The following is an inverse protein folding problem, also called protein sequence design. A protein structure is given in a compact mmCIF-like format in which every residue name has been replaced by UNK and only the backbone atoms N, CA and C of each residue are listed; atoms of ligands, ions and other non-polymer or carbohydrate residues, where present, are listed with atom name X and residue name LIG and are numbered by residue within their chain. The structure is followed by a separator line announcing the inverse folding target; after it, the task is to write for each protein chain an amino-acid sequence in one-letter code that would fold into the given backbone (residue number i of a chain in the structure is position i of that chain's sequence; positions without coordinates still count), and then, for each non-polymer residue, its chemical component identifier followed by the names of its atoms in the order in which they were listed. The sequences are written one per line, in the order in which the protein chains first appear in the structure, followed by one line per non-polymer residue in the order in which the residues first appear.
data_IF_173568992509
#
_entry.id   IF_173568992509
#
_cell.length_a   1.000
_cell.length_b   1.000
_cell.length_c   1.000
_cell.angle_alpha   90.00
_cell.angle_beta   90.00
_cell.angle_gamma   90.00
#
_symmetry.space_group_name_H-M   'P 1'
#
loop_
_entity.id
_entity.type
_entity.pdbx_description
1 polymer ?
#
# COMPACT_ATOMS: atom_id res chain seq x y z
N UNK A 1 34.90 -5.60 17.01
CA UNK A 1 36.14 -4.44 17.80
C UNK A 1 36.59 -3.24 16.70
N UNK A 2 36.32 -2.79 15.69
CA UNK A 2 36.67 -1.64 15.07
C UNK A 2 35.97 -0.70 14.81
N UNK A 3 35.94 0.89 15.63
CA UNK A 3 35.35 2.04 15.63
C UNK A 3 35.47 2.65 14.70
N UNK A 4 35.11 4.30 14.11
CA UNK A 4 35.02 5.09 13.93
C UNK A 4 34.98 5.50 12.40
N UNK A 5 33.56 6.85 11.91
CA UNK A 5 33.79 7.91 12.47
C UNK A 5 32.54 8.74 11.87
N UNK A 6 31.92 9.46 12.81
CA UNK A 6 31.23 10.71 12.00
C UNK A 6 31.58 11.94 11.47
N UNK A 7 31.11 12.35 10.72
CA UNK A 7 30.76 14.13 10.44
C UNK A 7 30.40 14.85 8.92
N UNK A 8 29.50 15.46 8.80
CA UNK A 8 29.38 16.03 7.28
C UNK A 8 27.62 16.94 7.90
N UNK A 9 28.23 17.98 8.38
CA UNK A 9 27.27 19.09 8.40
C UNK A 9 28.12 19.89 7.27
N UNK A 10 26.63 20.21 6.40
CA UNK A 10 26.86 20.56 5.24
C UNK A 10 25.87 20.93 4.29
N UNK A 11 25.52 22.95 4.43
CA UNK A 11 24.29 23.03 3.78
C UNK A 11 24.97 23.43 2.68
N UNK A 12 24.45 22.77 1.34
CA UNK A 12 25.14 23.41 0.19
C UNK A 12 23.66 23.24 -0.87
N UNK A 13 23.36 24.46 -1.44
CA UNK A 13 22.34 24.98 -2.42
C UNK A 13 23.11 24.15 -3.89
N UNK A 14 22.02 23.94 -4.24
CA UNK A 14 21.89 23.66 -6.28
C UNK A 14 23.42 23.29 -6.59
N UNK A 15 23.17 21.81 -7.39
CA UNK A 15 23.51 21.86 -8.44
C UNK A 15 23.37 20.36 -9.14
N UNK A 16 22.61 19.95 -9.75
CA UNK A 16 21.57 18.53 -10.31
C UNK A 16 22.86 17.27 -10.19
N UNK A 17 23.00 16.77 -9.30
CA UNK A 17 23.22 14.94 -9.54
C UNK A 17 22.27 14.24 -8.92
N UNK A 18 21.84 13.84 -9.25
CA UNK A 18 20.72 12.79 -8.91
C UNK A 18 21.54 11.38 -8.09
N UNK A 19 21.92 11.53 -6.69
CA UNK A 19 22.60 10.64 -5.69
C UNK A 19 21.62 9.67 -5.53
N UNK A 20 21.47 8.55 -5.94
CA UNK A 20 20.99 7.61 -5.51
C UNK A 20 21.44 6.96 -4.18
N UNK A 21 20.35 7.64 -3.20
CA UNK A 21 20.56 7.46 -1.65
C UNK A 21 20.62 5.72 -1.60
N UNK A 22 21.41 5.65 -1.41
CA UNK A 22 21.61 3.82 -1.00
C UNK A 22 21.59 4.27 0.39
N UNK A 23 19.75 4.55 0.63
CA UNK A 23 19.45 3.85 2.04
C UNK A 23 19.69 2.51 2.56
N UNK A 24 20.63 2.47 3.63
CA UNK A 24 20.77 1.62 3.86
C UNK A 24 19.93 1.14 5.35
N UNK A 25 18.54 0.32 4.71
CA UNK A 25 18.03 -0.01 5.91
C UNK A 25 18.54 -0.95 6.81
N UNK A 26 18.39 -0.38 8.19
CA UNK A 26 18.62 -1.10 9.63
C UNK A 26 17.47 -1.86 9.37
N UNK A 27 17.77 -3.16 9.25
CA UNK A 27 16.97 -4.12 9.34
C UNK A 27 17.07 -4.76 10.51
N UNK A 28 16.89 -4.43 11.35
CA UNK A 28 17.16 -5.58 12.93
C UNK A 28 16.41 -6.50 13.10
N UNK A 29 15.28 -6.65 12.18
CA UNK A 29 14.51 -7.71 11.78
C UNK A 29 14.86 -8.79 11.16
N UNK A 30 15.41 -10.08 11.11
CA UNK A 30 15.55 -10.85 9.96
C UNK A 30 14.24 -10.97 9.10
N UNK A 31 14.34 -10.73 7.75
CA UNK A 31 13.59 -10.77 6.61
C UNK A 31 13.83 -12.19 6.69
N UNK A 32 12.24 -13.14 6.43
CA UNK A 32 11.93 -14.69 6.37
C UNK A 32 11.15 -14.61 4.92
N UNK A 33 10.55 -13.66 4.24
CA UNK A 33 10.63 -14.29 2.97
C UNK A 33 9.82 -12.45 2.35
N UNK A 34 9.15 -12.73 1.66
CA UNK A 34 7.81 -11.83 0.86
C UNK A 34 6.77 -12.37 0.66
N UNK A 35 5.58 -11.64 0.64
CA UNK A 35 4.00 -12.09 0.17
C UNK A 35 3.84 -11.22 -0.60
N UNK A 36 2.61 -11.37 -1.37
CA UNK A 36 2.04 -10.83 -2.22
C UNK A 36 0.63 -11.49 -2.25
N UNK A 37 -0.71 -10.80 -2.49
CA UNK A 37 -1.86 -10.67 -2.66
C UNK A 37 -2.29 -9.16 -3.29
N UNK A 38 -3.68 -10.23 -4.41
CA UNK A 38 -4.57 -9.45 -5.38
C UNK A 38 -5.62 -9.48 -5.22
N UNK A 39 -6.24 -8.57 -5.23
CA UNK A 39 -7.76 -8.68 -5.57
C UNK A 39 -8.73 -7.88 -6.46
N UNK A 40 -10.09 -8.04 -6.53
CA UNK A 40 -10.49 -6.75 -7.43
C UNK A 40 -11.43 -6.20 -5.81
N UNK A 41 -11.39 -4.86 -6.09
CA UNK A 41 -11.99 -4.19 -4.64
C UNK A 41 -13.25 -3.83 -4.40
N UNK A 42 -14.21 -4.64 -3.39
CA UNK A 42 -15.30 -4.20 -3.14
C UNK A 42 -15.64 -2.98 -2.53
N UNK A 43 -17.03 -2.53 -1.95
CA UNK A 43 -17.30 -1.33 -1.03
C UNK A 43 -17.11 -1.68 -0.06
N UNK A 44 -17.11 -2.91 0.84
CA UNK A 44 -16.68 -3.55 1.74
C UNK A 44 -15.34 -4.11 2.00
N UNK A 45 -14.82 -4.24 3.41
CA UNK A 45 -14.06 -4.44 3.58
C UNK A 45 -13.45 -6.41 3.03
N UNK A 46 -12.52 -6.57 2.57
CA UNK A 46 -12.17 -7.48 1.78
C UNK A 46 -10.70 -7.79 2.33
N UNK A 47 -10.25 -9.13 3.20
CA UNK A 47 -9.16 -9.82 3.32
C UNK A 47 -8.04 -10.37 2.38
N UNK A 48 -7.49 -9.56 2.42
CA UNK A 48 -6.47 -9.46 0.88
C UNK A 48 -5.28 -10.41 1.42
N UNK A 49 -4.94 -10.57 2.62
CA UNK A 49 -3.67 -11.40 3.27
C UNK A 49 -4.02 -11.67 4.67
N UNK A 50 -3.61 -12.83 5.54
CA UNK A 50 -3.64 -13.46 6.67
C UNK A 50 -2.15 -13.42 6.71
N UNK A 51 -1.36 -12.33 8.09
CA UNK A 51 -0.35 -12.47 8.46
C UNK A 51 -0.08 -13.67 8.84
N UNK A 52 1.18 -14.85 8.76
CA UNK A 52 1.53 -16.15 9.68
C UNK A 52 1.85 -15.82 10.66
N UNK A 53 1.25 -16.80 12.02
CA UNK A 53 1.68 -16.82 12.96
C UNK A 53 3.17 -16.60 13.07
N UNK A 54 3.41 -15.98 14.48
CA UNK A 54 5.36 -15.66 14.56
C UNK A 54 5.93 -15.13 13.51
N UNK A 55 4.77 -13.93 12.91
CA UNK A 55 6.10 -12.74 11.84
C UNK A 55 5.35 -11.53 11.58
N UNK A 56 5.82 -10.64 11.40
CA UNK A 56 5.16 -9.48 11.20
C UNK A 56 5.19 -9.13 9.54
N UNK A 57 4.62 -8.73 9.01
CA UNK A 57 4.12 -8.15 7.59
C UNK A 57 4.44 -6.56 7.50
N UNK A 58 5.30 -6.15 6.58
CA UNK A 58 5.27 -4.53 6.43
C UNK A 58 5.25 -4.39 4.86
N UNK A 59 4.35 -3.93 4.10
CA UNK A 59 3.83 -3.38 3.00
C UNK A 59 5.03 -2.54 2.73
N UNK A 60 5.03 -2.89 1.17
CA UNK A 60 6.87 -2.14 0.84
C UNK A 60 6.13 -1.47 -1.12
N UNK A 61 4.76 -2.18 -1.44
CA UNK A 61 4.40 -1.47 -2.28
C UNK A 61 2.95 -1.86 -2.68
N UNK A 62 2.19 -1.04 -2.91
CA UNK A 62 0.73 -1.27 -4.04
C UNK A 62 0.65 -0.81 -4.65
N UNK A 63 0.44 -1.78 -5.84
CA UNK A 63 -0.27 -1.32 -7.26
C UNK A 63 -1.71 -1.24 -7.15
N UNK A 64 -2.14 -0.61 -7.81
CA UNK A 64 -3.77 0.13 -7.91
C UNK A 64 -3.97 0.26 -9.23
N UNK A 65 -5.27 -0.64 -9.73
CA UNK A 65 -5.53 -0.12 -11.50
C UNK A 65 -7.16 0.42 -11.12
N UNK A 66 -7.75 1.41 -11.37
CA UNK A 66 -8.83 2.00 -11.37
C UNK A 66 -9.98 1.33 -11.83
N UNK A 67 -9.76 0.97 -13.00
CA UNK A 67 -10.61 0.28 -14.26
C UNK A 67 -11.28 1.17 -15.39
N UNK A 68 -11.88 1.23 -16.02
CA UNK A 68 -12.06 1.73 -17.35
C UNK A 68 -13.53 3.47 -16.82
N UNK A 69 -13.98 2.54 -15.62
CA UNK A 69 -15.06 3.54 -14.95
C UNK A 69 -14.17 4.37 -14.44
N UNK A 70 -13.21 4.47 -13.85
CA UNK A 70 -12.33 6.02 -12.98
C UNK A 70 -12.06 6.93 -13.45
N UNK A 71 -12.66 7.33 -14.87
CA UNK A 71 -12.33 8.07 -16.06
C UNK A 71 -13.20 9.06 -15.80
N UNK A 72 -12.77 10.05 -14.55
CA UNK A 72 -13.70 11.27 -14.35
C UNK A 72 -14.23 10.95 -12.83
N UNK A 73 -13.89 10.28 -12.09
CA UNK A 73 -14.52 10.01 -10.38
C UNK A 73 -13.42 9.71 -9.68
N UNK A 74 -13.71 10.62 -8.44
CA UNK A 74 -12.29 10.57 -7.05
C UNK A 74 -13.05 9.24 -6.37
N UNK A 75 -11.99 7.87 -6.72
CA UNK A 75 -12.37 6.61 -5.93
C UNK A 75 -11.26 6.20 -5.15
N UNK A 76 -11.48 6.59 -3.74
CA UNK A 76 -10.06 6.57 -3.36
C UNK A 76 -10.19 4.59 -2.74
N UNK A 77 -9.10 3.84 -1.70
CA UNK A 77 -9.25 2.64 -1.95
C UNK A 77 -8.68 2.95 -0.77
N UNK A 78 -8.67 2.31 0.57
CA UNK A 78 -8.79 2.22 2.05
C UNK A 78 -8.23 1.13 2.27
N UNK A 79 -6.54 0.87 2.92
CA UNK A 79 -5.79 -0.07 3.19
C UNK A 79 -5.77 -0.46 5.02
N UNK A 80 -5.44 -1.62 5.44
CA UNK A 80 -5.65 -0.91 6.87
C UNK A 80 -5.43 -2.45 7.13
N UNK A 81 -4.40 -2.37 8.60
CA UNK A 81 -4.33 -4.07 9.29
C UNK A 81 -5.27 -3.86 10.19
N UNK A 82 -6.00 -5.18 10.83
CA UNK A 82 -7.13 -5.80 11.53
C UNK A 82 -6.83 -5.66 12.86
N UNK A 83 -5.32 -5.62 13.26
CA UNK A 83 -5.09 -5.74 14.86
C UNK A 83 -4.15 -4.64 15.00
N UNK A 84 -4.11 -3.38 13.56
CA UNK A 84 -3.47 -1.91 13.88
C UNK A 84 -4.78 -1.03 14.72
N UNK A 85 -4.52 -1.06 16.06
CA UNK A 85 -5.77 0.11 16.82
C UNK A 85 -5.99 1.59 15.77
N UNK A 86 -7.74 1.18 14.91
CA UNK A 86 -7.99 2.15 14.12
C UNK A 86 -7.75 3.39 13.68
N UNK A 87 -6.40 3.31 13.67
CA UNK A 87 -5.39 4.73 13.36
C UNK A 87 -4.58 4.51 11.91
N UNK A 88 -3.94 3.61 11.78
CA UNK A 88 -3.49 3.18 10.43
C UNK A 88 -3.80 2.80 9.63
N UNK A 89 -5.01 3.62 8.58
CA UNK A 89 -5.46 3.58 7.71
C UNK A 89 -4.37 4.09 6.31
N UNK A 90 -4.36 3.51 5.10
CA UNK A 90 -3.24 3.79 3.99
C UNK A 90 -4.45 4.22 3.03
N UNK A 91 -4.86 5.42 2.53
CA UNK A 91 -4.98 5.83 0.96
C UNK A 91 -4.42 5.62 -0.23
N UNK A 92 -5.10 5.75 -0.98
CA UNK A 92 -4.88 5.49 -2.81
C UNK A 92 -5.54 6.17 -3.51
N UNK A 93 -5.01 6.58 -4.36
CA UNK A 93 -6.19 7.15 -5.27
C UNK A 93 -5.75 6.24 -6.58
N UNK A 94 -7.21 5.79 -7.14
CA UNK A 94 -7.30 4.87 -8.67
C UNK A 94 -7.63 5.89 -9.87
N UNK A 95 -6.22 5.57 -10.30
CA UNK A 95 -6.44 6.17 -11.95
C UNK A 95 -7.08 5.60 -12.84
N UNK A 96 -7.60 6.82 -13.65
CA UNK A 96 -8.63 6.11 -14.88
C UNK A 96 -8.30 5.39 -15.52
N UNK A 97 -8.00 4.24 -16.31
CA UNK A 97 -7.84 2.99 -17.53
C UNK A 97 -5.96 2.99 -16.85
N UNK A 98 -5.81 2.90 -15.72
CA UNK A 98 -4.30 3.06 -15.41
C UNK A 98 -3.57 2.62 -14.52
N UNK A 99 -2.70 2.13 -14.24
CA UNK A 99 -2.02 1.36 -13.15
C UNK A 99 -1.17 2.47 -12.16
N UNK A 100 -1.03 2.69 -10.70
CA UNK A 100 -0.39 3.57 -10.60
C UNK A 100 0.26 2.32 -8.87
N UNK A 101 1.84 2.94 -8.96
CA UNK A 101 2.32 2.30 -8.25
C UNK A 101 2.87 2.75 -7.13
N UNK A 102 2.41 2.66 -5.54
CA UNK A 102 2.76 3.28 -4.40
C UNK A 102 3.70 2.31 -4.23
N UNK A 103 4.64 3.11 -4.02
CA UNK A 103 6.35 2.60 -3.20
C UNK A 103 6.20 3.74 -1.45
N UNK A 104 6.84 2.50 -0.75
CA UNK A 104 6.58 2.70 0.92
C UNK A 104 7.93 2.41 1.19
N UNK A 105 8.88 3.52 2.01
CA UNK A 105 10.27 3.57 2.71
C UNK A 105 9.50 3.21 4.08
N UNK A 106 8.97 3.42 4.69
CA UNK A 106 7.74 2.62 6.21
C UNK A 106 6.08 2.12 6.20
N UNK A 107 6.18 1.32 4.85
CA UNK A 107 4.54 0.38 4.68
C UNK A 107 4.06 0.64 6.28
N UNK A 108 3.02 0.20 5.71
CA UNK A 108 1.83 -0.37 6.67
C UNK A 108 1.98 -1.70 6.88
N UNK A 109 2.43 -2.01 8.77
CA UNK A 109 2.90 -3.09 9.38
C UNK A 109 1.71 -4.16 10.09
N UNK A 110 1.88 -4.82 10.26
CA UNK A 110 0.62 -6.17 10.30
C UNK A 110 1.46 -7.35 11.17
N UNK A 111 0.89 -7.39 12.12
CA UNK A 111 1.14 -8.34 13.20
C UNK A 111 0.85 -9.90 13.13
N UNK A 112 1.63 -10.45 13.70
CA UNK A 112 1.10 -12.05 13.38
C UNK A 112 -0.25 -12.46 13.98
N UNK A 113 -1.47 -13.20 13.11
CA UNK A 113 -2.58 -13.57 13.32
C UNK A 113 -3.52 -12.70 12.70
N UNK A 114 -3.14 -11.42 12.39
CA UNK A 114 -3.91 -10.13 11.97
C UNK A 114 -3.65 -9.97 10.04
N UNK A 115 -4.47 -9.28 9.36
CA UNK A 115 -5.24 -9.18 8.01
C UNK A 115 -4.80 -7.89 7.30
N UNK A 116 -4.89 -7.46 6.75
CA UNK A 116 -4.75 -6.76 5.68
C UNK A 116 -6.36 -6.67 5.00
N UNK A 117 -6.90 -5.60 5.04
CA UNK A 117 -8.07 -5.57 4.74
C UNK A 117 -7.83 -4.14 3.77
N UNK A 118 -8.86 -4.22 2.75
CA UNK A 118 -8.64 -3.51 1.23
C UNK A 118 -10.63 -3.25 0.85
N UNK A 119 -10.75 -1.87 0.78
CA UNK A 119 -12.30 -1.79 0.04
C UNK A 119 -11.65 -0.28 -0.67
N UNK A 120 -13.33 -0.22 -1.97
CA UNK A 120 -12.77 1.48 -2.57
C UNK A 120 -14.33 2.02 -1.69
N UNK A 121 -13.85 2.75 -1.50
CA UNK A 121 -14.85 4.37 -1.09
C UNK A 121 -15.44 4.82 -2.13
N UNK A 122 -16.44 4.94 -2.18
CA UNK A 122 -17.16 6.29 -2.82
C UNK A 122 -17.99 7.21 -2.00
N UNK A 123 -17.66 8.45 -2.27
CA UNK A 123 -18.47 9.40 -1.90
C UNK A 123 -20.02 9.31 -2.01
N UNK A 124 -20.75 9.72 -0.78
CA UNK A 124 -22.18 9.90 -1.32
C UNK A 124 -22.67 10.90 -2.34
N UNK A 125 -22.24 11.52 -2.96
CA UNK A 125 -23.07 12.31 -4.09
C UNK A 125 -22.87 11.33 -5.34
N UNK A 126 -21.87 9.90 -5.22
CA UNK A 126 -22.01 9.18 -6.08
C UNK A 126 -23.56 8.11 -5.59
N UNK A 127 -24.89 8.27 -5.96
CA UNK A 127 -25.85 8.05 -5.25
C UNK A 127 -26.44 6.63 -6.18
N UNK A 128 -26.39 6.52 -7.63
CA UNK A 128 -26.29 5.51 -8.14
C UNK A 128 -24.96 4.42 -8.21
N UNK A 129 -25.73 2.83 -8.57
CA UNK A 129 -24.47 1.55 -8.61
C UNK A 129 -23.54 2.20 -9.79
N UNK A 130 -24.35 2.81 -10.82
CA UNK A 130 -23.14 3.03 -12.32
C UNK A 130 -22.61 3.97 -12.03
N UNK A 131 -22.47 4.63 -10.69
CA UNK A 131 -21.67 5.90 -10.80
C UNK A 131 -20.68 5.75 -9.66
N UNK A 132 -20.79 4.93 -9.02
CA UNK A 132 -19.59 4.62 -7.98
C UNK A 132 -18.46 3.86 -8.59
N UNK A 133 -17.51 3.31 -7.65
CA UNK A 133 -15.96 3.19 -8.27
C UNK A 133 -16.15 1.58 -9.15
N UNK A 134 -17.10 1.17 -9.05
CA UNK A 134 -17.10 -0.06 -9.52
C UNK A 134 -19.01 -0.41 -10.06
N UNK A 135 -19.35 -1.01 -10.90
CA UNK A 135 -20.56 -1.46 -10.99
C UNK A 135 -21.02 -2.77 -10.40
N UNK A 136 -20.18 -2.39 -8.96
CA UNK A 136 -20.86 -4.08 -7.95
C UNK A 136 -20.20 -5.40 -8.32
N UNK A 137 -19.46 -5.40 -9.50
CA UNK A 137 -18.49 -6.85 -10.09
C UNK A 137 -17.78 -7.10 -9.75
N UNK A 138 -16.94 -8.18 -10.67
CA UNK A 138 -15.71 -8.81 -10.94
C UNK A 138 -15.26 -7.77 -12.18
N UNK A 139 -13.62 -7.36 -12.75
CA UNK A 139 -13.52 -7.15 -13.86
C UNK A 139 -13.74 -5.60 -14.17
N UNK A 140 -13.19 -5.22 -15.86
CA UNK A 140 -12.38 -3.85 -16.75
C UNK A 140 -13.26 -2.79 -15.96
N UNK A 141 -14.41 -2.69 -14.90
CA UNK A 141 -15.05 -1.75 -14.63
C UNK A 141 -14.60 -1.33 -12.74
N UNK A 142 -13.61 -2.43 -12.30
CA UNK A 142 -13.44 -2.16 -10.84
C UNK A 142 -12.11 -1.81 -10.61
N UNK A 143 -11.41 -1.64 -9.31
CA UNK A 143 -10.28 -1.13 -8.94
C UNK A 143 -10.04 -3.05 -8.82
N UNK A 144 -8.54 -2.89 -8.84
CA UNK A 144 -7.80 -3.68 -8.90
C UNK A 144 -6.81 -3.30 -8.13
N UNK A 145 -6.30 -4.64 -7.01
CA UNK A 145 -5.10 -4.12 -6.16
C UNK A 145 -4.47 -5.09 -6.06
N UNK A 146 -2.95 -4.82 -6.41
CA UNK A 146 -1.76 -5.98 -6.11
C UNK A 146 -1.22 -4.99 -4.85
N UNK A 147 -0.77 -6.00 -3.55
CA UNK A 147 -0.05 -6.22 -2.56
C UNK A 147 1.18 -6.44 -2.64
N UNK A 148 1.93 -5.54 -2.11
CA UNK A 148 3.28 -6.38 -1.87
C UNK A 148 4.42 -6.03 -0.70
N UNK A 149 4.75 -6.69 0.23
CA UNK A 149 5.62 -6.42 0.74
C UNK A 149 6.93 -7.63 1.51
N UNK A 150 6.91 -7.40 2.28
CA UNK A 150 8.37 -8.40 3.67
C UNK A 150 7.47 -9.32 4.67
N UNK A 151 7.80 -10.03 4.89
CA UNK A 151 7.90 -10.77 6.47
C UNK A 151 8.94 -10.61 7.06
N UNK A 152 8.95 -10.67 8.54
CA UNK A 152 10.19 -10.29 9.47
C UNK A 152 9.56 -10.69 10.74
N UNK A 153 10.91 -11.02 11.85
CA UNK A 153 10.62 -10.94 13.14
C UNK A 153 10.89 -10.19 14.05
#
# INVERSE_FOLDING_TARGET
MIRRTLLAAGLALATGLTQAQNVTINQNAAVLGNFTAQNWLSNSPLALYTVPAGVTARITDVTVWGGEIAAGRTCSIVLYCSASSGTDLTYFMADAGKSTLYNFNSGLTCKAGAKFFAYYYAPTTYSAESQRCANGGQGQNTPWLILRGVLYR
#
